data_IF_531423390914
#
_entry.id   IF_531423390914
#
_cell.length_a   1.000
_cell.length_b   1.000
_cell.length_c   1.000
_cell.angle_alpha   90.00
_cell.angle_beta   90.00
_cell.angle_gamma   90.00
#
_symmetry.space_group_name_H-M   'P 1'
#
loop_
_entity.id
_entity.type
_entity.pdbx_description
1 polymer ?
#
# COMPACT_ATOMS: atom_id res chain seq x y z
N UNK A 1 -31.70 -26.91 21.07
CA UNK A 1 -30.69 -26.00 21.08
C UNK A 1 -30.73 -25.75 19.39
N UNK A 2 -30.70 -24.29 19.12
CA UNK A 2 -30.64 -23.96 17.50
C UNK A 2 -29.63 -23.47 17.16
N UNK A 3 -29.06 -24.28 16.35
CA UNK A 3 -27.59 -24.30 15.53
C UNK A 3 -27.58 -22.74 14.71
N UNK A 4 -26.74 -22.30 15.23
CA UNK A 4 -26.29 -21.27 14.74
C UNK A 4 -26.05 -20.88 13.13
N UNK A 5 -26.47 -20.07 11.97
CA UNK A 5 -26.38 -20.39 10.47
C UNK A 5 -24.14 -19.69 10.39
N UNK A 6 -23.85 -20.29 10.75
CA UNK A 6 -22.20 -19.70 9.69
C UNK A 6 -22.44 -19.23 8.46
N UNK A 7 -22.99 -18.04 8.27
CA UNK A 7 -22.92 -17.31 6.98
C UNK A 7 -21.40 -17.47 6.35
N UNK A 8 -21.33 -18.44 5.32
CA UNK A 8 -20.33 -18.38 4.81
C UNK A 8 -20.01 -17.26 3.64
N UNK A 9 -19.40 -16.38 3.87
CA UNK A 9 -19.04 -15.14 2.76
C UNK A 9 -18.44 -15.70 1.65
N UNK A 10 -19.17 -16.49 1.09
CA UNK A 10 -18.10 -16.52 -0.42
C UNK A 10 -17.69 -15.67 -1.09
N UNK A 11 -17.08 -15.04 -0.68
CA UNK A 11 -16.07 -14.26 -1.73
C UNK A 11 -16.12 -15.10 -3.16
N UNK A 12 -16.90 -14.26 -4.03
CA UNK A 12 -17.52 -14.59 -5.67
C UNK A 12 -15.67 -13.60 -6.27
N UNK A 13 -14.76 -15.09 -6.29
CA UNK A 13 -13.52 -14.15 -6.73
C UNK A 13 -13.96 -13.64 -8.54
N UNK A 14 -14.32 -12.75 -8.52
CA UNK A 14 -14.67 -12.05 -10.18
C UNK A 14 -13.21 -12.23 -10.53
N UNK A 15 -13.16 -13.37 -11.10
CA UNK A 15 -11.57 -13.13 -12.00
C UNK A 15 -11.29 -12.41 -13.08
N UNK A 16 -10.87 -10.91 -12.62
CA UNK A 16 -10.61 -10.15 -13.80
C UNK A 16 -9.73 -10.79 -14.82
N UNK A 17 -9.97 -10.49 -15.73
CA UNK A 17 -8.23 -11.34 -16.72
C UNK A 17 -8.07 -10.00 -17.47
N UNK A 18 -6.93 -9.60 -17.86
CA UNK A 18 -5.75 -8.76 -18.53
C UNK A 18 -4.99 -9.50 -19.45
N UNK A 19 -5.10 -8.46 -20.13
CA UNK A 19 -3.56 -9.30 -21.58
C UNK A 19 -2.60 -8.54 -21.84
N UNK A 20 -1.61 -8.72 -21.74
CA UNK A 20 0.06 -8.41 -21.87
C UNK A 20 -0.20 -7.94 -23.23
N UNK A 21 0.25 -6.37 -23.62
CA UNK A 21 0.22 -6.03 -24.42
C UNK A 21 2.06 -6.30 -25.36
N UNK A 22 2.42 -6.56 -26.22
CA UNK A 22 3.23 -6.81 -26.90
C UNK A 22 4.67 -5.04 -26.43
N UNK A 23 4.45 -4.20 -26.03
CA UNK A 23 4.77 -3.17 -25.21
C UNK A 23 5.07 -3.24 -24.11
N UNK A 24 4.93 -4.33 -23.20
CA UNK A 24 4.70 -4.86 -21.77
C UNK A 24 3.39 -4.09 -21.19
N UNK A 25 2.71 -3.55 -21.72
CA UNK A 25 1.46 -2.62 -21.21
C UNK A 25 0.35 -3.76 -20.81
N UNK A 26 0.16 -3.56 -19.26
CA UNK A 26 -1.26 -4.54 -18.26
C UNK A 26 -2.41 -3.28 -18.58
N UNK A 27 -3.39 -3.63 -19.13
CA UNK A 27 -4.83 -2.70 -18.45
C UNK A 27 -5.41 -3.61 -17.51
N UNK A 28 -5.44 -2.47 -16.42
CA UNK A 28 -5.92 -2.77 -15.18
C UNK A 28 -7.78 -2.77 -15.56
N UNK A 29 -8.43 -3.71 -15.49
CA UNK A 29 -10.32 -3.83 -15.59
C UNK A 29 -10.61 -2.65 -14.32
N UNK A 30 -11.86 -1.90 -14.88
CA UNK A 30 -12.37 -0.98 -14.59
C UNK A 30 -12.99 -1.24 -13.23
N UNK A 31 -13.32 -2.42 -13.03
CA UNK A 31 -13.78 -3.22 -11.42
C UNK A 31 -12.47 -3.12 -10.54
N UNK A 32 -11.48 -3.60 -11.00
CA UNK A 32 -10.20 -3.78 -10.32
C UNK A 32 -9.64 -2.17 -9.91
N UNK A 33 -9.64 -1.06 -10.47
CA UNK A 33 -9.10 0.19 -10.65
C UNK A 33 -10.16 0.84 -9.34
N UNK A 34 -11.30 0.47 -9.40
CA UNK A 34 -12.33 1.05 -8.22
C UNK A 34 -12.11 0.36 -6.91
N UNK A 35 -11.82 -1.00 -6.73
CA UNK A 35 -11.72 -1.55 -5.86
C UNK A 35 -10.41 -1.49 -5.37
N UNK A 36 -9.14 -0.98 -6.16
CA UNK A 36 -8.08 -0.45 -4.93
C UNK A 36 -7.81 0.94 -5.10
N UNK A 37 -9.17 1.68 -5.36
CA UNK A 37 -8.75 3.28 -5.54
C UNK A 37 -7.84 3.94 -6.56
N UNK A 38 -7.20 3.44 -7.45
CA UNK A 38 -6.05 4.00 -7.97
C UNK A 38 -6.99 4.68 -9.50
N UNK A 39 -6.44 5.86 -9.70
CA UNK A 39 -6.33 6.68 -10.62
C UNK A 39 -5.70 6.69 -11.64
N UNK A 40 -5.28 7.91 -12.60
CA UNK A 40 -4.65 7.78 -13.69
C UNK A 40 -3.29 8.77 -13.46
N UNK A 41 -2.38 8.10 -13.10
CA UNK A 41 -1.26 8.99 -12.81
C UNK A 41 -0.70 8.10 -11.23
N UNK A 42 -1.50 7.24 -10.74
CA UNK A 42 -1.37 6.65 -9.34
C UNK A 42 0.22 5.76 -9.77
N UNK A 43 1.11 5.51 -8.48
CA UNK A 43 1.83 4.60 -8.61
C UNK A 43 1.14 3.08 -7.74
N UNK A 44 1.91 1.98 -8.28
CA UNK A 44 1.50 0.95 -7.93
C UNK A 44 2.30 -0.41 -7.54
N UNK A 45 3.07 -1.07 -6.96
CA UNK A 45 3.57 -2.10 -6.36
C UNK A 45 3.43 -3.44 -6.86
N UNK A 46 4.34 -4.00 -7.09
CA UNK A 46 4.36 -5.27 -7.55
C UNK A 46 5.20 -6.16 -6.35
N UNK A 47 4.78 -7.02 -5.41
CA UNK A 47 5.04 -7.43 -4.79
C UNK A 47 5.20 -9.00 -4.51
N UNK A 48 6.16 -9.59 -4.56
CA UNK A 48 6.22 -11.21 -4.77
C UNK A 48 5.92 -11.60 -3.24
N UNK A 49 4.89 -12.60 -3.04
CA UNK A 49 3.95 -13.19 -2.07
C UNK A 49 4.94 -14.30 -1.92
N UNK A 50 5.31 -15.35 -3.37
CA UNK A 50 5.46 -16.35 -2.94
C UNK A 50 6.13 -16.74 -4.77
N UNK A 51 6.91 -17.83 -5.31
CA UNK A 51 7.35 -18.40 -6.66
C UNK A 51 5.97 -17.46 -7.40
N UNK A 52 6.29 -16.74 -8.33
CA UNK A 52 5.66 -16.37 -9.74
C UNK A 52 4.11 -15.96 -9.10
N UNK A 53 3.97 -15.47 -7.60
CA UNK A 53 2.41 -15.55 -7.44
C UNK A 53 2.89 -13.80 -6.86
N UNK A 54 2.35 -12.28 -7.60
CA UNK A 54 2.53 -10.76 -7.33
C UNK A 54 0.81 -10.79 -6.65
N UNK A 55 1.12 -9.73 -5.98
CA UNK A 55 0.55 -8.83 -5.24
C UNK A 55 0.06 -7.77 -5.96
N UNK A 56 -0.79 -7.08 -6.33
CA UNK A 56 -0.76 -6.05 -6.82
C UNK A 56 -1.22 -4.68 -5.46
N UNK A 57 -0.20 -3.56 -5.47
CA UNK A 57 -0.70 -2.87 -4.49
C UNK A 57 -0.62 -1.21 -4.63
N UNK A 58 -1.99 -0.70 -4.39
CA UNK A 58 -1.90 0.57 -4.38
C UNK A 58 -0.82 1.40 -3.34
N UNK A 59 -0.06 1.95 -4.06
CA UNK A 59 0.79 3.27 -3.45
C UNK A 59 0.04 4.18 -3.33
N UNK A 60 -0.64 4.88 -3.34
CA UNK A 60 -1.50 5.70 -3.12
C UNK A 60 -1.43 6.59 -2.02
N UNK A 61 -0.49 6.23 -0.77
CA UNK A 61 -0.07 6.81 -0.04
C UNK A 61 0.81 8.29 -0.33
N UNK A 62 -0.23 9.23 -0.51
CA UNK A 62 1.27 10.74 -0.74
C UNK A 62 1.66 11.15 0.47
N UNK A 63 2.96 11.61 0.28
CA UNK A 63 3.55 12.22 1.57
C UNK A 63 3.15 13.34 2.12
N UNK A 64 2.21 14.08 1.46
CA UNK A 64 1.15 15.29 1.23
C UNK A 64 0.09 14.57 3.07
N UNK A 65 0.02 13.41 2.75
CA UNK A 65 -1.26 13.09 4.09
C UNK A 65 -0.05 12.96 5.08
N UNK A 66 1.04 13.16 5.31
CA UNK A 66 1.41 13.01 6.40
C UNK A 66 1.73 14.16 6.91
N UNK A 67 1.70 15.32 6.47
CA UNK A 67 1.01 17.20 6.42
C UNK A 67 0.34 16.97 7.79
N UNK A 68 1.00 17.70 8.94
CA UNK A 68 -0.02 17.93 9.91
C UNK A 68 -0.40 16.95 10.69
N UNK A 69 -0.03 15.60 11.10
CA UNK A 69 0.33 14.45 11.56
C UNK A 69 0.54 14.44 13.03
N UNK A 70 1.66 15.28 12.90
CA UNK A 70 2.49 15.59 13.66
C UNK A 70 1.89 17.24 14.30
N UNK A 71 1.54 17.51 15.54
CA UNK A 71 0.75 18.79 15.58
C UNK A 71 1.89 20.24 15.87
N UNK A 72 1.63 20.85 16.58
CA UNK A 72 2.52 22.28 16.93
C UNK A 72 3.61 21.49 17.45
N UNK A 73 5.29 21.50 17.49
CA UNK A 73 6.53 21.27 17.59
C UNK A 73 6.18 22.04 19.44
N UNK A 74 6.48 21.29 20.29
CA UNK A 74 6.40 21.21 21.65
C UNK A 74 8.36 21.73 22.10
N UNK A 75 8.89 21.32 21.65
CA UNK A 75 10.78 22.30 21.51
C UNK A 75 11.01 22.16 19.82
N UNK A 76 11.89 23.41 19.55
CA UNK A 76 12.42 23.56 18.63
C UNK A 76 14.30 22.84 18.97
N UNK A 77 14.77 21.99 17.82
CA UNK A 77 15.67 21.29 17.67
C UNK A 77 16.47 21.62 16.76
N UNK A 78 18.13 21.50 17.05
CA UNK A 78 19.28 21.88 15.91
C UNK A 78 18.93 20.81 14.85
N UNK A 79 19.22 21.05 13.86
CA UNK A 79 19.46 20.03 12.66
C UNK A 79 20.91 19.38 12.92
N UNK A 80 21.78 19.54 13.75
CA UNK A 80 22.47 18.70 14.53
C UNK A 80 22.40 17.56 15.07
N UNK A 81 21.58 17.99 16.83
CA UNK A 81 20.60 17.13 17.23
C UNK A 81 20.04 15.98 16.75
N UNK A 82 18.78 16.57 15.64
CA UNK A 82 18.45 15.64 14.86
C UNK A 82 19.25 14.46 14.02
N UNK A 83 20.18 14.51 13.33
CA UNK A 83 20.90 13.85 13.17
C UNK A 83 22.13 12.81 13.91
N UNK A 84 22.62 13.29 15.04
CA UNK A 84 22.79 12.58 16.15
C UNK A 84 21.47 11.45 16.51
N UNK A 85 20.10 12.14 16.81
CA UNK A 85 19.15 11.19 17.21
C UNK A 85 18.98 10.04 16.32
N UNK A 86 19.18 10.71 14.84
CA UNK A 86 18.79 9.45 13.77
C UNK A 86 19.90 8.59 13.90
N UNK A 87 21.38 8.93 13.81
CA UNK A 87 22.59 8.11 13.98
C UNK A 87 22.27 7.16 15.18
N UNK A 88 22.42 7.70 16.46
CA UNK A 88 22.16 6.70 17.16
C UNK A 88 20.64 5.56 17.51
N UNK A 89 20.25 6.09 16.83
CA UNK A 89 18.54 5.36 16.67
C UNK A 89 18.65 3.67 15.66
N UNK A 90 19.51 4.31 14.49
CA UNK A 90 19.49 3.91 13.29
C UNK A 90 20.95 2.85 13.76
N UNK A 91 21.43 3.22 14.74
CA UNK A 91 22.68 2.03 14.87
C UNK A 91 22.54 0.77 16.07
N UNK A 92 20.94 0.94 16.18
CA UNK A 92 20.52 0.21 17.97
C UNK A 92 19.48 -0.58 16.84
N UNK A 93 18.99 -0.63 15.81
CA UNK A 93 18.16 -1.45 15.16
C UNK A 93 18.90 -2.35 14.07
N UNK A 94 20.18 -2.24 14.12
CA UNK A 94 20.72 -3.64 13.81
C UNK A 94 21.13 -4.65 15.00
#
# INVERSE_FOLDING_TARGET
>A
MPYCKVRIFRQETVVATATLTTKGQITIPVEVRASLGVDAGDRVEFVEIAPGRYEFIAATRSVIALKGMFGRRRKAVSIADMNAAIARRGAAAK
#
